data_IF_195929788099
#
_entry.id   IF_195929788099
#
_cell.length_a   1.000
_cell.length_b   1.000
_cell.length_c   1.000
_cell.angle_alpha   90.00
_cell.angle_beta   90.00
_cell.angle_gamma   90.00
#
_symmetry.space_group_name_H-M   'P 1'
#
loop_
_entity.id
_entity.type
_entity.pdbx_description
1 polymer ?
#
# COMPACT_ATOMS: atom_id res chain seq x y z
N UNK A 1 -2.15 17.82 9.83
CA UNK A 1 -2.04 16.28 10.80
C UNK A 1 -1.13 15.48 11.00
N UNK A 2 -0.72 15.55 12.08
CA UNK A 2 0.46 14.62 12.36
C UNK A 2 0.10 13.00 12.11
N UNK A 3 0.84 12.03 11.46
CA UNK A 3 0.24 10.89 11.58
C UNK A 3 0.44 10.48 13.13
N UNK A 4 -0.72 9.44 13.66
CA UNK A 4 -0.68 8.85 14.71
C UNK A 4 0.55 8.34 14.97
N UNK A 5 1.92 8.50 15.87
CA UNK A 5 3.08 7.83 16.29
C UNK A 5 2.38 6.75 17.27
N UNK A 6 2.27 5.57 16.94
CA UNK A 6 1.56 4.13 17.42
C UNK A 6 3.00 3.31 17.91
N UNK A 7 3.05 2.75 19.21
CA UNK A 7 3.81 2.23 19.81
C UNK A 7 3.09 1.14 20.78
N UNK A 8 4.08 0.05 20.55
CA UNK A 8 3.64 -0.74 21.60
C UNK A 8 4.61 -1.62 22.89
N UNK A 9 4.14 -1.51 23.99
CA UNK A 9 4.69 -1.35 25.54
C UNK A 9 3.91 -2.26 26.25
N UNK A 10 4.45 -2.86 27.19
CA UNK A 10 4.29 -3.61 28.48
C UNK A 10 3.22 -2.96 29.51
N UNK A 11 1.89 -3.37 29.23
CA UNK A 11 0.32 -2.87 29.88
C UNK A 11 0.10 -3.79 31.30
N UNK A 12 0.96 -4.80 31.51
CA UNK A 12 0.47 -5.89 32.60
C UNK A 12 1.79 -7.00 33.04
N UNK A 13 1.47 -7.54 33.75
CA UNK A 13 2.24 -8.68 34.24
C UNK A 13 3.08 -9.50 32.60
N UNK A 14 2.40 -10.28 32.19
CA UNK A 14 2.91 -10.08 30.26
C UNK A 14 1.96 -9.97 29.55
N UNK A 15 1.73 -8.59 29.64
CA UNK A 15 0.32 -8.44 28.68
C UNK A 15 0.98 -6.75 28.36
N UNK A 16 0.31 -6.68 26.43
CA UNK A 16 0.66 -5.49 25.75
C UNK A 16 0.10 -5.07 24.94
N UNK A 17 -0.32 -3.59 25.07
CA UNK A 17 -0.99 -2.46 24.58
C UNK A 17 -0.34 -2.06 23.66
N UNK A 18 -0.92 -1.28 22.64
CA UNK A 18 -0.63 -0.06 21.58
C UNK A 18 -1.43 1.31 22.38
N UNK A 19 0.12 2.27 22.40
CA UNK A 19 -0.38 3.62 22.66
C UNK A 19 -0.28 4.75 21.75
N UNK A 20 -0.58 5.44 21.87
CA UNK A 20 -0.56 6.76 21.10
C UNK A 20 0.79 7.86 21.32
N UNK A 21 1.05 8.56 20.38
CA UNK A 21 1.83 9.93 20.78
C UNK A 21 1.77 10.65 22.28
N UNK A 22 0.45 10.44 22.19
CA UNK A 22 0.16 11.27 23.39
C UNK A 22 0.47 10.27 24.84
N UNK A 23 0.72 8.76 24.93
CA UNK A 23 0.82 8.25 25.87
C UNK A 23 -0.41 7.31 26.28
N UNK A 24 -1.64 7.65 25.20
CA UNK A 24 -2.86 7.70 25.92
C UNK A 24 -2.76 5.71 25.28
N UNK A 25 -3.39 4.84 25.70
CA UNK A 25 -4.20 3.51 25.68
C UNK A 25 -5.09 3.35 24.50
N UNK A 26 -4.41 3.05 23.68
CA UNK A 26 -5.49 2.67 22.06
C UNK A 26 -6.11 1.43 21.89
N UNK A 27 -5.61 0.55 22.58
CA UNK A 27 -6.23 -0.57 22.20
C UNK A 27 -6.47 -1.93 23.34
N UNK A 28 -6.97 -2.70 23.27
CA UNK A 28 -6.95 -3.75 24.25
C UNK A 28 -6.10 -4.40 24.88
N UNK A 29 -5.96 -5.20 26.34
CA UNK A 29 -4.63 -6.18 26.29
C UNK A 29 -4.03 -7.20 25.21
N UNK A 30 -3.18 -7.56 24.92
CA UNK A 30 -3.06 -8.69 24.65
C UNK A 30 -2.09 -9.25 25.10
N UNK A 31 -1.92 -10.90 24.91
CA UNK A 31 -1.38 -12.24 25.56
C UNK A 31 0.02 -12.05 24.79
N UNK A 32 0.19 -11.40 23.90
CA UNK A 32 1.63 -11.64 22.53
C UNK A 32 1.61 -9.72 22.07
N UNK A 33 3.04 -9.62 22.03
CA UNK A 33 3.64 -8.81 21.36
C UNK A 33 3.37 -8.22 19.87
N UNK A 34 3.35 -9.56 19.68
CA UNK A 34 3.07 -9.72 17.78
C UNK A 34 1.43 -9.59 17.42
N UNK A 35 0.77 -9.52 18.55
CA UNK A 35 -0.85 -9.25 18.06
C UNK A 35 -0.77 -7.27 18.66
N UNK A 36 -0.35 -7.04 19.63
CA UNK A 36 -0.04 -5.61 19.82
C UNK A 36 0.73 -4.82 18.63
N UNK A 37 1.93 -5.38 17.88
CA UNK A 37 2.10 -5.01 16.83
C UNK A 37 1.34 -5.00 15.34
N UNK A 38 0.53 -5.83 15.46
CA UNK A 38 -0.10 -6.55 13.81
C UNK A 38 -1.37 -5.12 14.19
N UNK A 39 -1.81 -4.62 15.37
CA UNK A 39 -3.11 -3.44 15.90
C UNK A 39 -2.35 -2.36 15.57
N UNK A 40 -1.16 -1.89 16.08
CA UNK A 40 -0.36 -0.89 15.88
C UNK A 40 -0.30 -0.71 14.41
N UNK A 41 0.34 -1.66 13.23
CA UNK A 41 0.26 -1.44 11.93
C UNK A 41 -0.94 -1.14 11.30
N UNK A 42 -2.25 -1.96 12.17
CA UNK A 42 -3.58 -1.86 11.28
C UNK A 42 -3.79 0.23 11.87
N UNK A 43 -3.44 0.54 12.68
CA UNK A 43 -3.70 2.05 13.39
C UNK A 43 -3.56 2.60 12.35
N UNK A 44 -2.04 2.42 12.41
CA UNK A 44 -0.73 3.42 11.15
C UNK A 44 -2.22 3.51 9.69
N UNK A 45 -1.97 2.51 9.54
CA UNK A 45 -2.58 1.92 7.42
C UNK A 45 -3.96 2.83 8.03
N UNK A 46 -4.55 2.75 9.31
CA UNK A 46 -6.29 3.65 9.26
C UNK A 46 -5.96 5.02 9.11
N UNK A 47 -4.68 5.57 9.90
CA UNK A 47 -4.81 6.85 9.74
C UNK A 47 -3.94 7.29 8.57
N UNK A 48 -3.27 6.77 7.46
CA UNK A 48 -2.47 7.01 6.38
C UNK A 48 -3.46 7.04 5.04
N UNK A 49 -4.55 6.49 5.47
CA UNK A 49 -6.02 6.16 4.17
C UNK A 49 -6.58 7.85 4.25
N UNK A 50 -6.32 8.19 3.32
CA UNK A 50 -6.66 9.22 3.19
C UNK A 50 -7.46 9.64 1.00
N UNK A 51 -8.61 10.64 1.03
CA UNK A 51 -9.06 10.83 -0.36
C UNK A 51 -8.21 11.18 -0.93
N UNK A 52 -8.24 11.14 -1.99
CA UNK A 52 -7.42 10.94 -3.12
C UNK A 52 -7.41 11.13 -4.90
N UNK A 53 -7.28 12.34 -5.51
CA UNK A 53 -7.64 11.90 -7.02
C UNK A 53 -6.73 10.85 -7.72
N UNK A 54 -7.57 10.04 -8.47
CA UNK A 54 -7.22 9.05 -8.96
C UNK A 54 -5.95 9.36 -10.18
N UNK A 55 -4.73 8.95 -10.08
CA UNK A 55 -3.70 9.35 -11.07
C UNK A 55 -4.53 9.26 -12.56
N UNK A 56 -5.82 8.00 -13.37
CA UNK A 56 -6.10 8.35 -14.62
C UNK A 56 -7.47 9.19 -14.69
N UNK A 57 -8.38 9.16 -13.61
CA UNK A 57 -9.47 9.78 -14.27
C UNK A 57 -9.74 11.04 -13.34
N UNK A 58 -8.90 11.07 -12.24
CA UNK A 58 -9.29 12.19 -11.09
C UNK A 58 -9.78 12.41 -10.46
N UNK A 59 -10.86 11.15 -10.60
CA UNK A 59 -11.91 10.63 -9.47
C UNK A 59 -11.76 11.18 -7.87
N UNK A 60 -12.24 11.12 -7.29
CA UNK A 60 -11.52 11.10 -5.61
C UNK A 60 -12.54 9.96 -5.06
N UNK A 61 -10.68 9.15 -4.46
CA UNK A 61 -11.32 7.64 -3.87
C UNK A 61 -10.51 7.56 -2.90
N UNK A 62 -10.71 6.31 -1.63
CA UNK A 62 -10.10 6.17 -0.85
C UNK A 62 -8.58 5.84 -0.85
N UNK A 63 -7.46 6.41 -0.85
CA UNK A 63 -6.35 5.66 -0.96
C UNK A 63 -5.46 5.59 0.39
N UNK A 64 -5.16 4.15 0.37
CA UNK A 64 -4.69 3.71 1.77
C UNK A 64 -3.00 4.22 2.00
N UNK A 65 -2.55 4.87 0.48
CA UNK A 65 -0.96 6.25 0.95
C UNK A 65 -0.41 6.19 -0.51
N UNK A 66 0.97 6.58 -0.83
CA UNK A 66 1.33 6.96 -1.76
C UNK A 66 1.46 5.80 -2.81
N UNK A 67 1.94 4.53 -2.65
CA UNK A 67 1.53 3.69 -3.47
C UNK A 67 0.15 2.97 -4.25
N UNK A 68 -0.52 3.37 -3.91
CA UNK A 68 -2.70 3.13 -4.07
C UNK A 68 -3.46 4.52 -4.30
N UNK A 69 -2.28 5.01 -5.63
CA UNK A 69 -3.04 6.12 -5.92
C UNK A 69 -3.84 6.12 -7.39
N UNK A 70 -4.46 4.54 -7.98
CA UNK A 70 -5.64 4.51 -8.57
C UNK A 70 -6.58 3.95 -7.87
N UNK A 71 -8.00 4.81 -8.29
CA UNK A 71 -8.78 3.56 -8.59
C UNK A 71 -9.21 2.08 -8.61
N UNK A 72 -9.61 1.62 -8.25
CA UNK A 72 -10.04 0.10 -8.34
C UNK A 72 -10.56 -0.07 -9.76
N UNK A 73 -11.54 0.60 -10.48
CA UNK A 73 -11.76 0.27 -12.15
C UNK A 73 -10.36 0.93 -12.88
N UNK A 74 -9.66 1.89 -12.45
CA UNK A 74 -8.65 2.20 -13.67
C UNK A 74 -7.15 1.27 -13.28
N UNK A 75 -6.74 0.61 -11.62
CA UNK A 75 -6.30 0.03 -11.48
C UNK A 75 -6.42 -1.67 -12.33
N UNK A 76 -7.59 -2.00 -12.07
CA UNK A 76 -8.15 -3.29 -12.57
C UNK A 76 -7.67 -3.14 -14.78
N UNK A 77 -8.37 -2.43 -14.85
CA UNK A 77 -8.24 -1.94 -16.27
C UNK A 77 -6.07 -1.82 -16.77
N UNK A 78 -5.82 -1.24 -15.80
CA UNK A 78 -4.22 -1.37 -15.80
C UNK A 78 -3.50 -2.60 -16.24
N UNK A 79 -3.96 -3.29 -14.89
CA UNK A 79 -3.39 -5.11 -14.77
C UNK A 79 -3.93 -5.77 -16.20
N UNK A 80 -4.84 -5.26 -16.93
CA UNK A 80 -5.30 -6.18 -17.82
C UNK A 80 -4.48 -5.69 -19.60
N UNK A 81 -4.07 -4.82 -19.04
CA UNK A 81 -2.90 -4.62 -20.26
C UNK A 81 -1.70 -4.94 -20.22
N UNK A 82 -1.11 -5.81 -18.97
CA UNK A 82 0.11 -6.00 -19.00
C UNK A 82 0.28 -7.80 -19.84
N UNK A 83 -0.68 -8.15 -20.47
CA UNK A 83 -0.42 -9.43 -21.32
C UNK A 83 -0.93 -9.58 -22.19
N UNK A 84 -0.85 -7.98 -23.17
CA UNK A 84 -1.58 -8.13 -24.71
C UNK A 84 -0.80 -7.30 -25.67
N UNK A 85 0.35 -7.65 -25.54
CA UNK A 85 1.32 -7.22 -27.00
C UNK A 85 2.14 -6.51 -26.69
N UNK A 86 3.15 -5.73 -26.69
CA UNK A 86 4.05 -4.74 -26.97
C UNK A 86 4.11 -5.99 -28.37
N UNK A 87 3.75 -4.57 -29.97
CA UNK A 87 4.10 -4.66 -30.83
C UNK A 87 4.86 -3.91 -30.96
N UNK A 88 5.58 -3.74 -30.31
CA UNK A 88 6.90 -2.84 -30.62
C UNK A 88 8.48 -3.69 -30.27
N UNK A 89 8.16 -4.67 -31.38
CA UNK A 89 9.76 -5.76 -31.27
C UNK A 89 9.32 -6.12 -32.95
N UNK A 90 9.10 -5.24 -33.68
CA UNK A 90 8.97 -5.80 -34.94
C UNK A 90 10.12 -5.33 -35.86
N UNK A 91 11.30 -6.27 -36.26
CA UNK A 91 12.01 -5.90 -37.21
C UNK A 91 13.54 -5.32 -36.69
N UNK A 92 14.25 -6.32 -36.30
CA UNK A 92 15.66 -6.21 -37.02
C UNK A 92 15.53 -7.24 -38.11
N UNK A 93 15.62 -7.03 -39.37
CA UNK A 93 16.10 -6.96 -40.49
C UNK A 93 17.39 -8.13 -40.59
N UNK A 94 17.31 -9.66 -41.01
CA UNK A 94 18.23 -10.24 -41.38
C UNK A 94 18.48 -9.96 -42.93
N UNK A 95 19.69 -8.61 -42.84
CA UNK A 95 20.35 -8.36 -43.79
C UNK A 95 21.48 -9.73 -44.30
N UNK A 96 21.12 -10.67 -44.90
CA UNK A 96 21.57 -12.02 -45.75
C UNK A 96 21.35 -11.69 -47.04
N UNK A 97 22.24 -10.69 -47.75
CA UNK A 97 22.58 -10.81 -48.84
C UNK A 97 23.51 -11.75 -49.39
N UNK A 98 23.32 -12.55 -49.93
CA UNK A 98 24.68 -13.83 -50.68
C UNK A 98 24.70 -12.99 -52.03
N UNK A 99 25.76 -13.36 -52.74
CA UNK A 99 26.62 -13.15 -53.87
C UNK A 99 26.74 -12.28 -54.89
N UNK A 100 27.78 -11.58 -55.16
CA UNK A 100 28.23 -12.18 -56.59
C UNK A 100 29.55 -11.68 -56.30
#
# INVERSE_FOLDING_TARGET
MSTPDYTVQTAGRHQYAVFNGRGERVSGLYDCRQEAITRADSLIRKGRRSERPCLTCERPFMSDGPHNRMCDPCRRDAAGKAYLGDPSMTHITTGGGLSS
#
